data_IF_327262627873
#
_entry.id   IF_327262627873
#
_cell.length_a   1.000
_cell.length_b   1.000
_cell.length_c   1.000
_cell.angle_alpha   90.00
_cell.angle_beta   90.00
_cell.angle_gamma   90.00
#
_symmetry.space_group_name_H-M   'P 1'
#
loop_
_entity.id
_entity.type
_entity.pdbx_description
1 polymer ?
#
# COMPACT_ATOMS: atom_id res chain seq x y z
N UNK A 1 -2.01 -19.82 -22.12
CA UNK A 1 -0.90 -19.29 -20.85
C UNK A 1 -1.45 -18.28 -20.11
N UNK A 2 -1.59 -18.45 -18.18
CA UNK A 2 -2.32 -17.42 -17.54
C UNK A 2 -1.85 -16.59 -16.95
N UNK A 3 -2.01 -14.98 -17.66
CA UNK A 3 -1.11 -13.89 -17.11
C UNK A 3 -1.16 -14.20 -15.63
N UNK A 4 0.29 -13.52 -14.91
CA UNK A 4 0.55 -13.11 -14.16
C UNK A 4 0.31 -11.11 -13.66
N UNK A 5 0.20 -10.98 -12.47
CA UNK A 5 0.24 -9.81 -12.03
C UNK A 5 0.78 -9.83 -10.40
N UNK A 6 2.09 -9.26 -9.59
CA UNK A 6 2.65 -9.48 -8.51
C UNK A 6 2.28 -7.93 -7.88
N UNK A 7 1.71 -7.98 -6.98
CA UNK A 7 2.00 -6.59 -6.02
C UNK A 7 3.06 -6.98 -5.24
N UNK A 8 3.48 -5.87 -4.18
CA UNK A 8 4.42 -6.20 -3.35
C UNK A 8 4.09 -4.90 -2.39
N UNK A 9 4.45 -5.08 -0.93
CA UNK A 9 4.95 -4.08 -0.16
C UNK A 9 6.28 -3.46 -0.73
N UNK A 10 6.62 -2.28 -0.05
CA UNK A 10 8.41 -1.66 0.04
C UNK A 10 9.07 -2.15 1.11
N UNK A 11 8.45 -1.37 2.04
CA UNK A 11 9.74 -1.38 3.21
C UNK A 11 9.62 -3.05 4.20
N UNK A 12 10.12 -3.39 4.28
CA UNK A 12 10.68 -4.54 4.95
C UNK A 12 10.59 -5.76 4.23
N UNK A 13 9.98 -5.50 2.88
CA UNK A 13 9.41 -6.70 1.72
C UNK A 13 10.40 -6.23 0.79
N UNK A 14 10.50 -5.78 -0.33
CA UNK A 14 10.98 -5.29 -1.49
C UNK A 14 11.75 -4.26 -1.12
N UNK A 15 12.13 -3.58 -0.09
CA UNK A 15 13.13 -2.55 0.29
C UNK A 15 13.85 -2.71 1.89
N UNK A 16 15.14 -3.43 2.30
CA UNK A 16 15.32 -3.22 3.04
C UNK A 16 14.80 -2.30 4.19
N UNK A 17 14.65 -3.01 5.36
CA UNK A 17 13.57 -1.54 6.93
C UNK A 17 14.66 -1.24 7.13
N UNK A 18 15.65 -1.11 7.20
CA UNK A 18 16.87 -0.17 7.45
C UNK A 18 17.46 1.02 6.72
N UNK A 19 18.09 -0.02 5.70
CA UNK A 19 18.69 1.08 4.73
C UNK A 19 18.14 1.35 3.62
N UNK A 20 16.46 0.85 3.00
CA UNK A 20 16.05 1.21 2.12
C UNK A 20 16.79 0.90 0.49
N UNK A 21 17.49 -0.31 0.61
CA UNK A 21 18.29 -0.60 -0.37
C UNK A 21 17.36 -1.67 -0.58
N UNK A 22 17.60 -1.89 -2.18
CA UNK A 22 16.78 -3.42 -2.69
C UNK A 22 17.41 -4.43 -3.72
N UNK A 23 19.23 -3.80 -3.73
CA UNK A 23 20.34 -4.52 -4.44
C UNK A 23 20.30 -5.87 -4.89
N UNK A 24 20.08 -6.56 -3.00
CA UNK A 24 19.39 -8.30 -3.20
C UNK A 24 18.32 -8.25 -3.86
N UNK A 25 16.82 -7.51 -4.96
CA UNK A 25 15.93 -7.82 -4.97
C UNK A 25 16.00 -7.56 -6.66
N UNK A 26 17.87 -6.96 -7.49
CA UNK A 26 17.92 -7.03 -8.68
C UNK A 26 17.42 -7.83 -9.54
N UNK A 27 17.92 -9.33 -8.86
CA UNK A 27 17.58 -10.44 -10.32
C UNK A 27 16.27 -10.43 -10.25
N UNK A 28 15.64 -10.79 -9.47
CA UNK A 28 14.08 -10.61 -9.12
C UNK A 28 13.53 -9.74 -10.41
N UNK A 29 13.65 -8.29 -9.93
CA UNK A 29 13.18 -8.01 -10.61
C UNK A 29 13.23 -7.42 -12.79
N UNK A 30 14.74 -7.95 -12.86
CA UNK A 30 15.49 -8.48 -14.03
C UNK A 30 14.61 -9.38 -14.25
N UNK A 31 14.11 -10.20 -13.66
CA UNK A 31 13.05 -11.46 -14.24
C UNK A 31 12.44 -11.55 -14.70
N UNK A 32 11.66 -10.06 -14.23
CA UNK A 32 10.21 -9.74 -14.04
C UNK A 32 9.96 -9.10 -15.52
N UNK A 33 10.71 -7.59 -15.44
CA UNK A 33 10.96 -7.25 -16.66
C UNK A 33 10.83 -7.48 -17.96
N UNK A 34 12.16 -8.72 -17.47
CA UNK A 34 12.36 -9.84 -19.10
C UNK A 34 11.17 -10.83 -19.37
N UNK A 35 10.25 -10.87 -18.65
CA UNK A 35 9.37 -11.71 -18.59
C UNK A 35 8.19 -10.70 -19.24
N UNK A 36 7.84 -9.26 -18.65
CA UNK A 36 7.00 -8.66 -19.15
C UNK A 36 5.75 -8.46 -18.09
N UNK A 37 6.03 -8.98 -16.76
CA UNK A 37 5.19 -9.24 -16.14
C UNK A 37 5.38 -7.97 -14.70
N UNK A 38 3.94 -7.79 -15.11
CA UNK A 38 3.52 -6.57 -14.27
C UNK A 38 3.67 -6.60 -12.33
N UNK A 39 4.42 -5.84 -12.34
CA UNK A 39 4.77 -5.45 -10.38
C UNK A 39 4.61 -4.24 -10.23
N UNK A 40 3.22 -3.98 -9.47
CA UNK A 40 2.05 -3.10 -8.51
C UNK A 40 3.04 -3.15 -7.23
N UNK A 41 3.41 -1.40 -7.01
CA UNK A 41 3.86 -1.53 -5.88
C UNK A 41 2.99 -0.89 -4.78
N UNK A 42 2.85 -0.96 -3.43
CA UNK A 42 2.22 -1.09 -3.16
C UNK A 42 2.27 -0.58 -1.21
N UNK A 43 2.17 1.02 -0.79
CA UNK A 43 2.93 1.33 0.16
C UNK A 43 2.34 2.18 1.30
N UNK A 44 2.36 2.81 2.72
CA UNK A 44 2.12 3.82 3.16
C UNK A 44 2.92 4.96 2.72
N UNK A 45 3.90 5.19 2.03
CA UNK A 45 4.12 5.97 1.33
C UNK A 45 3.53 7.12 0.18
N UNK A 46 3.90 7.82 0.39
CA UNK A 46 3.73 9.36 -1.03
C UNK A 46 3.53 8.67 -1.88
N UNK A 47 2.75 9.39 -3.12
CA UNK A 47 2.81 9.10 -4.60
C UNK A 47 4.46 9.85 -5.25
N UNK A 48 4.86 10.89 -4.08
CA UNK A 48 5.85 12.26 -4.06
C UNK A 48 7.09 11.22 -3.95
N UNK A 49 7.11 10.24 -3.28
CA UNK A 49 7.79 9.01 -2.72
C UNK A 49 8.25 7.89 -3.20
N UNK A 50 7.53 7.40 -3.85
CA UNK A 50 6.98 5.77 -5.24
C UNK A 50 7.52 6.03 -6.05
N UNK A 51 6.92 7.78 -6.76
CA UNK A 51 7.30 7.65 -8.23
C UNK A 51 8.86 7.50 -8.98
N UNK A 52 9.86 8.43 -8.15
CA UNK A 52 11.27 8.66 -8.09
C UNK A 52 11.67 6.59 -7.95
N UNK A 53 11.33 6.16 -6.85
CA UNK A 53 11.69 4.82 -6.53
C UNK A 53 11.03 3.90 -7.50
N UNK A 54 10.22 3.86 -8.49
CA UNK A 54 9.48 3.45 -9.28
C UNK A 54 10.45 3.54 -10.99
N UNK A 55 11.22 4.78 -10.34
CA UNK A 55 11.78 5.42 -12.23
C UNK A 55 13.53 3.70 -11.36
N UNK A 56 14.01 4.13 -10.43
CA UNK A 56 15.15 3.32 -10.07
C UNK A 56 14.64 1.82 -10.22
N UNK A 57 13.49 1.44 -9.60
CA UNK A 57 13.25 -0.36 -9.76
C UNK A 57 12.83 -0.54 -11.14
N UNK A 58 13.20 0.50 -12.22
CA UNK A 58 13.01 0.25 -13.73
C UNK A 58 11.09 -0.25 -14.18
N UNK A 59 10.22 0.28 -13.36
CA UNK A 59 9.14 0.48 -13.23
C UNK A 59 8.31 1.52 -14.23
N UNK A 60 9.42 2.40 -14.33
CA UNK A 60 8.99 3.67 -15.16
C UNK A 60 10.41 3.58 -16.49
N UNK A 61 9.62 4.20 -17.37
CA UNK A 61 10.74 4.74 -18.93
C UNK A 61 10.48 6.02 -18.12
N UNK A 62 12.02 6.54 -18.85
CA UNK A 62 12.27 8.30 -18.77
C UNK A 62 11.28 9.60 -18.64
N UNK A 63 9.90 9.07 -18.77
CA UNK A 63 8.77 10.02 -18.68
C UNK A 63 7.53 9.19 -18.37
N UNK A 64 7.35 8.36 -17.75
CA UNK A 64 6.19 7.43 -17.82
C UNK A 64 6.11 6.14 -16.90
N UNK A 65 5.34 6.26 -15.69
CA UNK A 65 5.12 4.80 -14.87
C UNK A 65 4.67 3.68 -16.20
N UNK A 66 5.42 2.71 -16.49
CA UNK A 66 4.40 1.61 -16.73
C UNK A 66 3.41 0.66 -16.01
N UNK A 67 4.06 0.53 -14.30
CA UNK A 67 2.68 0.05 -13.60
C UNK A 67 2.01 0.74 -12.42
N UNK A 68 1.29 0.35 -12.28
CA UNK A 68 0.77 1.32 -10.98
C UNK A 68 0.83 1.52 -9.53
N UNK A 69 1.11 2.12 -9.23
CA UNK A 69 1.49 2.35 -8.04
C UNK A 69 -0.10 2.61 -7.04
N UNK A 70 -0.10 1.82 -5.68
CA UNK A 70 -0.57 2.25 -4.57
C UNK A 70 -0.21 2.50 -3.08
N UNK A 71 -0.46 3.91 -3.50
CA UNK A 71 0.05 5.09 -2.29
C UNK A 71 -0.70 5.01 -1.13
N UNK A 72 -0.20 5.56 0.15
CA UNK A 72 -0.89 5.97 1.24
C UNK A 72 -2.10 4.50 1.95
N UNK A 73 -1.66 3.42 1.92
CA UNK A 73 -2.00 2.36 2.35
C UNK A 73 -3.48 1.88 1.46
N UNK A 74 -3.76 2.56 0.26
CA UNK A 74 -4.67 2.00 -0.47
C UNK A 74 -5.85 3.26 -0.50
N UNK A 75 -5.03 4.64 -0.12
CA UNK A 75 -5.55 6.21 -0.16
C UNK A 75 -6.19 6.83 -1.71
N UNK A 76 -5.28 5.89 -2.22
CA UNK A 76 -5.43 5.88 -3.93
C UNK A 76 -4.32 5.15 -4.46
N UNK A 77 -4.65 5.18 -5.84
CA UNK A 77 -3.59 4.09 -7.01
C UNK A 77 -3.46 5.47 -7.94
N UNK A 78 -2.03 5.36 -8.32
CA UNK A 78 -1.68 6.30 -9.47
C UNK A 78 -1.63 5.12 -10.89
N UNK A 79 -2.44 5.55 -11.62
CA UNK A 79 -1.82 4.34 -12.96
C UNK A 79 -1.58 5.08 -14.07
N UNK A 80 -0.68 4.08 -14.77
CA UNK A 80 0.08 4.79 -16.18
C UNK A 80 -0.98 5.16 -17.22
N UNK A 81 -0.79 6.03 -17.71
CA UNK A 81 -1.32 6.70 -18.39
C UNK A 81 -1.75 5.52 -19.58
N UNK A 82 -1.13 4.78 -20.15
CA UNK A 82 -1.27 3.82 -21.20
C UNK A 82 -2.32 2.78 -20.56
N UNK A 83 -3.08 2.67 -18.95
CA UNK A 83 -3.94 1.88 -18.31
C UNK A 83 -5.23 2.69 -18.33
N UNK A 84 -5.35 3.82 -19.31
CA UNK A 84 -6.55 4.88 -18.95
C UNK A 84 -7.95 4.24 -18.49
N UNK A 85 -8.32 4.55 -17.45
CA UNK A 85 -9.08 4.33 -16.85
C UNK A 85 -10.43 4.90 -17.64
N UNK A 86 -11.81 4.28 -18.11
CA UNK A 86 -12.68 5.03 -18.71
C UNK A 86 -13.26 5.77 -17.57
N UNK A 87 -13.76 7.62 -17.69
CA UNK A 87 -13.92 8.24 -16.97
C UNK A 87 -15.12 7.61 -15.95
N UNK A 88 -13.44 7.73 -14.46
CA UNK A 88 -14.48 7.54 -13.45
C UNK A 88 -14.71 8.78 -12.71
N UNK A 89 -15.89 9.03 -12.21
CA UNK A 89 -15.85 10.75 -11.78
C UNK A 89 -14.73 11.35 -10.66
N UNK A 90 -13.86 10.25 -10.09
CA UNK A 90 -13.04 10.18 -8.78
C UNK A 90 -11.47 10.27 -9.47
N UNK A 91 -11.22 10.42 -10.75
CA UNK A 91 -9.51 10.22 -11.08
C UNK A 91 -9.47 11.69 -11.88
N UNK A 92 -7.96 12.16 -11.38
CA UNK A 92 -7.50 13.44 -11.72
C UNK A 92 -6.09 13.19 -12.48
N UNK A 93 -6.00 13.88 -13.42
CA UNK A 93 -4.86 13.28 -14.27
C UNK A 93 -3.80 14.35 -13.85
N UNK A 94 -2.53 13.44 -13.24
CA UNK A 94 -1.37 14.04 -13.12
C UNK A 94 -0.33 13.93 -13.74
N UNK A 95 1.16 14.13 -13.16
CA UNK A 95 2.22 14.21 -14.95
C UNK A 95 2.70 13.05 -15.08
N UNK A 96 2.24 12.25 -13.92
CA UNK A 96 3.04 11.03 -13.80
C UNK A 96 1.97 9.71 -13.85
N UNK A 97 0.65 10.43 -14.14
CA UNK A 97 0.03 9.15 -14.15
C UNK A 97 -1.96 9.60 -13.70
N UNK A 98 -2.53 8.62 -13.93
CA UNK A 98 -4.03 9.18 -13.46
C UNK A 98 -3.59 8.47 -11.79
N UNK A 99 -4.00 9.44 -11.03
CA UNK A 99 -4.68 9.41 -10.28
C UNK A 99 -6.11 9.09 -9.60
N UNK A 100 -6.45 7.93 -9.16
CA UNK A 100 -7.91 7.53 -8.52
C UNK A 100 -7.57 7.77 -6.83
N UNK A 101 -8.88 8.66 -6.69
CA UNK A 101 -8.98 8.71 -4.70
C UNK A 101 -9.75 7.52 -4.63
N UNK A 102 -9.29 6.88 -3.51
CA UNK A 102 -10.48 6.47 -3.11
C UNK A 102 -10.67 6.65 -1.55
N UNK A 103 -9.71 7.78 -0.54
CA UNK A 103 -9.70 8.09 0.28
C UNK A 103 -9.66 9.27 0.65
N UNK A 104 -10.04 10.06 1.32
CA UNK A 104 -10.24 11.93 1.64
C UNK A 104 -9.10 12.42 1.50
N UNK A 105 -9.02 13.38 1.41
CA UNK A 105 -8.01 14.44 1.00
C UNK A 105 -7.21 14.68 2.58
N UNK A 106 -5.94 14.85 2.85
CA UNK A 106 -5.31 15.14 4.20
C UNK A 106 -6.12 16.22 4.80
N UNK A 107 -6.65 17.38 4.21
CA UNK A 107 -7.23 18.55 5.02
C UNK A 107 -8.28 18.21 5.92
N UNK A 108 -9.46 17.05 4.96
CA UNK A 108 -10.17 16.33 6.12
C UNK A 108 -9.97 15.55 6.81
N UNK A 109 -8.58 14.92 6.74
CA UNK A 109 -8.39 13.78 7.53
C UNK A 109 -7.77 14.21 8.84
N UNK A 110 -7.06 15.12 9.21
CA UNK A 110 -6.68 16.74 9.72
C UNK A 110 -7.70 16.63 10.66
N UNK A 111 -8.76 17.66 9.88
CA UNK A 111 -9.66 18.39 11.02
C UNK A 111 -10.51 17.30 11.45
N UNK A 112 -10.43 15.79 11.20
CA UNK A 112 -11.45 15.00 11.57
C UNK A 112 -10.43 14.20 12.85
N UNK A 113 -8.88 14.48 12.48
CA UNK A 113 -7.95 13.54 14.26
C UNK A 113 -8.16 15.04 14.84
N UNK A 114 -8.15 16.30 14.85
CA UNK A 114 -8.46 17.23 15.71
C UNK A 114 -9.57 17.18 16.25
N UNK A 115 -11.03 16.49 15.60
CA UNK A 115 -12.27 16.28 16.51
C UNK A 115 -11.73 15.22 17.28
N UNK A 116 -11.38 14.20 16.91
CA UNK A 116 -11.21 12.91 18.05
C UNK A 116 -10.17 13.06 18.96
N UNK A 117 -9.13 14.24 18.93
CA UNK A 117 -7.85 14.28 19.35
C UNK A 117 -9.15 14.93 20.82
N UNK A 118 -9.86 16.04 20.50
CA UNK A 118 -10.65 16.21 21.88
C UNK A 118 -11.97 15.74 22.29
N UNK A 119 -12.41 14.75 21.34
CA UNK A 119 -13.14 13.80 21.75
C UNK A 119 -12.80 12.95 22.50
N UNK A 120 -11.53 12.12 22.80
CA UNK A 120 -10.87 11.26 23.70
C UNK A 120 -9.95 11.77 24.80
N UNK A 121 -9.84 13.29 24.44
CA UNK A 121 -9.04 13.76 25.51
C UNK A 121 -7.22 13.34 25.85
N UNK A 122 -6.65 12.63 24.33
CA UNK A 122 -5.51 11.97 24.18
C UNK A 122 -5.20 13.02 23.25
N UNK A 123 -3.66 13.52 23.75
CA UNK A 123 -3.11 14.69 22.67
C UNK A 123 -2.26 14.12 21.69
N UNK A 124 -2.68 14.40 20.37
CA UNK A 124 -1.89 13.70 18.95
C UNK A 124 -1.41 15.04 18.23
N UNK A 125 0.02 14.69 18.21
CA UNK A 125 0.97 15.61 16.94
C UNK A 125 0.66 14.75 15.41
N UNK A 126 -0.02 15.80 14.45
CA UNK A 126 -0.28 14.96 13.13
C UNK A 126 1.10 15.38 12.48
N UNK A 127 1.51 14.52 10.91
CA UNK A 127 2.77 15.33 10.37
C UNK A 127 2.16 16.54 10.00
N UNK A 128 1.31 16.76 9.31
CA UNK A 128 0.68 17.63 8.87
C UNK A 128 0.95 19.51 9.37
N UNK A 129 1.69 18.94 10.80
CA UNK A 129 1.78 20.44 11.72
C UNK A 129 3.11 20.14 12.49
N UNK A 130 4.10 18.81 11.97
CA UNK A 130 5.28 19.01 12.85
C UNK A 130 6.29 19.67 11.79
N UNK A 131 7.17 20.16 12.30
CA UNK A 131 8.47 20.50 11.52
C UNK A 131 9.09 19.96 10.68
N UNK A 132 10.09 20.23 9.50
CA UNK A 132 11.03 19.20 9.16
C UNK A 132 11.70 18.46 10.12
N UNK A 133 12.46 19.26 11.30
CA UNK A 133 13.06 18.87 12.02
C UNK A 133 12.67 17.76 13.37
N UNK A 134 11.43 18.13 14.00
CA UNK A 134 10.77 16.83 14.41
C UNK A 134 10.66 15.21 13.26
N UNK A 135 10.29 16.03 12.41
CA UNK A 135 9.96 14.27 11.71
C UNK A 135 11.21 14.07 11.04
N UNK A 136 12.61 14.76 10.80
CA UNK A 136 13.78 14.00 10.57
C UNK A 136 14.31 13.60 12.14
N UNK A 137 14.16 13.78 12.89
CA UNK A 137 14.24 13.46 14.58
C UNK A 137 13.51 11.98 14.92
N UNK A 138 12.08 11.95 14.49
CA UNK A 138 11.12 10.51 14.20
C UNK A 138 11.49 9.59 13.55
N UNK A 139 11.85 10.30 11.92
CA UNK A 139 12.09 9.19 11.06
C UNK A 139 13.69 8.93 10.61
N UNK A 140 14.84 9.50 11.02
CA UNK A 140 15.85 9.48 11.03
C UNK A 140 16.26 10.45 8.88
N UNK A 141 14.79 10.82 8.41
CA UNK A 141 14.88 11.09 6.85
C UNK A 141 16.16 12.61 6.47
N UNK A 142 16.58 12.56 5.76
CA UNK A 142 17.26 13.86 5.36
C UNK A 142 16.25 14.86 4.90
N UNK A 143 16.31 15.87 4.23
CA UNK A 143 15.64 17.14 4.18
C UNK A 143 14.63 17.12 3.13
N UNK A 144 15.20 16.06 1.98
CA UNK A 144 14.66 15.52 0.44
C UNK A 144 13.65 14.40 0.47
N UNK A 145 14.09 13.34 1.31
CA UNK A 145 13.07 12.61 2.04
C UNK A 145 12.26 13.12 2.80
N UNK A 146 12.30 14.05 3.93
CA UNK A 146 11.28 15.01 4.26
C UNK A 146 10.34 15.68 3.39
N UNK A 147 10.76 16.38 2.67
CA UNK A 147 9.59 16.88 1.63
C UNK A 147 9.12 16.30 0.64
N UNK A 148 9.18 15.09 0.46
CA UNK A 148 8.48 13.69 -0.17
C UNK A 148 7.95 13.27 0.07
N UNK A 149 7.86 13.00 1.79
CA UNK A 149 7.34 11.98 2.73
C UNK A 149 5.95 12.98 3.22
N UNK A 150 6.37 14.75 2.93
CA UNK A 150 5.06 15.65 3.66
C UNK A 150 3.90 15.59 2.60
N UNK A 151 4.41 15.31 1.32
CA UNK A 151 3.68 15.60 -0.19
C UNK A 151 2.23 14.16 0.08
N UNK A 152 1.86 14.28 1.28
CA UNK A 152 0.96 13.16 1.56
C UNK A 152 -0.60 13.97 1.16
N UNK A 153 -1.30 12.73 0.10
CA UNK A 153 -2.85 13.08 -0.26
C UNK A 153 -4.05 12.43 0.69
N UNK A 154 -3.73 10.92 1.42
CA UNK A 154 -4.98 10.14 1.59
C UNK A 154 -4.48 9.59 2.81
N UNK A 155 -3.58 10.20 3.52
CA UNK A 155 -3.08 9.66 4.98
C UNK A 155 -2.43 10.61 6.03
N UNK A 156 -3.08 10.96 7.00
CA UNK A 156 -2.45 11.40 8.35
C UNK A 156 -1.86 10.70 9.20
N UNK A 157 -0.44 10.91 8.82
CA UNK A 157 0.43 10.10 10.18
C UNK A 157 0.18 10.90 11.31
N UNK A 158 0.46 10.37 12.47
CA UNK A 158 0.41 10.91 13.99
C UNK A 158 1.33 9.90 15.00
N UNK A 159 1.49 10.68 15.86
CA UNK A 159 1.85 10.26 17.43
C UNK A 159 0.96 10.48 18.19
N UNK A 160 1.34 9.79 18.82
CA UNK A 160 0.22 10.11 20.78
C UNK A 160 1.47 10.94 21.72
N UNK A 161 0.96 12.05 22.08
CA UNK A 161 2.05 12.42 23.30
C UNK A 161 1.13 12.65 24.64
N UNK A 162 1.51 13.28 25.32
CA UNK A 162 1.20 13.32 26.82
C UNK A 162 1.40 15.06 27.15
N UNK A 163 2.08 15.78 26.65
CA UNK A 163 2.58 17.25 26.57
C UNK A 163 3.71 17.34 27.03
N UNK A 164 4.75 16.03 27.42
CA UNK A 164 5.82 16.32 27.58
C UNK A 164 6.73 15.13 27.24
N UNK A 165 6.39 13.91 26.09
CA UNK A 165 6.94 13.28 25.21
C UNK A 165 6.08 12.30 24.29
N UNK A 166 6.88 11.42 23.16
CA UNK A 166 5.97 10.21 22.90
C UNK A 166 5.60 9.23 23.98
N UNK A 167 3.89 9.13 24.01
CA UNK A 167 3.74 8.10 24.89
C UNK A 167 4.67 6.41 24.38
N UNK A 168 5.05 5.61 25.58
CA UNK A 168 5.39 4.02 25.06
C UNK A 168 4.90 3.45 24.80
N UNK A 169 4.86 2.85 23.57
CA UNK A 169 3.78 2.14 22.76
C UNK A 169 3.49 0.48 23.39
N UNK A 170 4.30 0.27 24.54
CA UNK A 170 4.48 -1.02 25.14
C UNK A 170 3.52 -0.89 26.31
N UNK A 171 2.83 0.58 26.54
CA UNK A 171 2.38 0.86 27.75
C UNK A 171 1.21 0.73 27.79
N UNK A 172 0.39 -0.16 29.08
CA UNK A 172 -1.44 0.33 28.81
C UNK A 172 -1.98 1.09 28.72
N UNK A 173 -0.98 2.65 29.01
CA UNK A 173 -1.98 4.12 28.79
C UNK A 173 -1.72 4.29 27.48
N UNK A 174 -1.15 3.75 26.43
CA UNK A 174 -1.28 3.65 25.32
C UNK A 174 -2.13 3.42 24.49
N UNK A 175 -2.10 1.72 25.00
CA UNK A 175 -3.47 0.92 24.20
C UNK A 175 -4.62 1.59 24.46
N UNK A 176 -4.70 1.93 25.76
CA UNK A 176 -6.40 2.29 25.75
C UNK A 176 -6.56 4.02 25.12
N UNK A 177 -5.77 5.06 24.89
CA UNK A 177 -5.51 5.65 24.16
C UNK A 177 -5.84 5.40 22.67
N UNK A 178 -5.43 4.56 21.98
CA UNK A 178 -5.55 4.12 20.39
C UNK A 178 -6.54 3.51 20.33
N UNK A 179 -7.21 2.71 21.49
CA UNK A 179 -8.47 2.18 21.50
C UNK A 179 -9.46 3.32 21.41
N UNK A 180 -9.60 4.71 22.04
CA UNK A 180 -10.69 5.48 22.12
C UNK A 180 -10.42 6.23 20.73
N UNK A 181 -9.21 6.45 20.10
CA UNK A 181 -8.83 7.22 19.03
C UNK A 181 -9.69 6.38 17.68
N UNK A 182 -9.48 4.46 17.89
CA UNK A 182 -9.90 4.14 16.96
C UNK A 182 -11.56 4.27 16.57
N UNK A 183 -12.06 3.97 17.66
CA UNK A 183 -13.30 3.81 18.39
C UNK A 183 -14.26 4.92 17.23
N UNK A 184 -13.55 5.80 17.85
CA UNK A 184 -13.98 7.57 17.35
C UNK A 184 -13.75 7.71 15.72
N UNK A 185 -12.50 7.45 15.21
CA UNK A 185 -12.62 7.50 13.87
C UNK A 185 -12.99 6.32 13.25
N UNK A 186 -13.52 5.17 13.34
CA UNK A 186 -14.89 4.10 12.86
C UNK A 186 -16.19 4.72 12.96
N UNK A 187 -16.30 5.78 13.49
CA UNK A 187 -17.57 6.72 13.72
C UNK A 187 -17.83 7.47 12.51
N UNK A 188 -16.43 8.24 12.49
CA UNK A 188 -15.95 8.91 11.49
C UNK A 188 -15.73 8.33 10.06
N UNK A 189 -16.46 6.90 9.78
CA UNK A 189 -15.94 6.18 8.51
C UNK A 189 -14.03 6.21 8.02
N UNK A 190 -13.31 6.78 9.45
CA UNK A 190 -11.92 6.44 9.26
C UNK A 190 -11.07 4.89 9.63
N UNK A 191 -10.27 5.18 10.11
CA UNK A 191 -9.42 3.86 10.29
C UNK A 191 -8.27 4.36 10.64
N UNK A 192 -7.51 3.60 11.97
CA UNK A 192 -6.19 4.07 12.52
C UNK A 192 -5.62 2.83 12.40
N UNK A 193 -4.52 2.96 12.22
CA UNK A 193 -3.75 1.71 11.65
C UNK A 193 -2.14 2.00 12.36
N UNK A 194 -1.50 1.30 12.54
CA UNK A 194 -0.31 1.28 13.88
C UNK A 194 0.75 0.90 12.14
N UNK A 195 1.22 2.08 11.93
CA UNK A 195 2.64 2.13 11.11
C UNK A 195 4.09 1.07 12.39
N UNK A 196 5.49 1.43 12.26
CA UNK A 196 6.11 1.30 12.51
C UNK A 196 6.53 2.74 13.26
N UNK A 197 6.33 3.23 12.94
CA UNK A 197 6.72 4.84 13.81
C UNK A 197 5.30 5.88 14.16
N UNK A 198 4.60 5.56 13.34
CA UNK A 198 3.66 6.24 13.82
C UNK A 198 2.20 6.09 13.59
N UNK A 199 0.92 6.32 13.84
CA UNK A 199 -0.16 6.01 13.69
C UNK A 199 -0.42 6.38 12.46
N UNK A 200 -1.75 6.12 11.55
CA UNK A 200 -1.88 6.34 10.48
C UNK A 200 -3.38 6.65 10.46
N UNK A 201 -3.88 8.17 10.63
CA UNK A 201 -5.46 8.13 10.08
C UNK A 201 -5.56 8.11 8.38
N UNK A 202 -6.93 7.36 7.83
CA UNK A 202 -6.57 7.28 6.74
C UNK A 202 -8.41 7.07 6.75
N UNK A 203 -9.00 7.00 5.09
CA UNK A 203 -10.44 7.06 5.07
C UNK A 203 -10.47 5.47 5.54
N UNK A 204 -12.13 4.76 5.68
CA UNK A 204 -12.05 3.50 5.52
C UNK A 204 -11.67 2.49 3.93
N UNK A 205 -10.27 2.63 3.72
CA UNK A 205 -10.08 2.37 2.40
C UNK A 205 -8.78 1.80 2.55
N UNK A 206 -8.29 0.47 2.28
CA UNK A 206 -7.07 -0.28 2.16
C UNK A 206 -6.33 -0.60 1.30
N UNK A 207 -5.01 -1.61 0.94
CA UNK A 207 -4.69 -2.01 0.08
C UNK A 207 -4.77 -3.14 -0.72
N UNK A 208 -5.89 -3.65 -0.08
CA UNK A 208 -6.89 -4.92 -0.47
C UNK A 208 -8.06 -4.16 -2.01
N UNK A 209 -8.70 -2.97 -1.28
CA UNK A 209 -9.47 -2.30 -2.07
C UNK A 209 -8.72 -1.57 -3.36
N UNK A 210 -7.63 -1.36 -3.02
CA UNK A 210 -6.65 -0.50 -4.14
C UNK A 210 -6.21 -1.80 -5.17
N UNK A 211 -6.10 -2.40 -4.76
CA UNK A 211 -5.48 -3.85 -5.67
C UNK A 211 -6.81 -4.66 -6.26
N UNK A 212 -7.78 -4.79 -5.59
CA UNK A 212 -8.81 -4.95 -6.48
C UNK A 212 -9.25 -4.49 -7.76
N UNK A 213 -9.25 -2.91 -7.25
CA UNK A 213 -9.74 -2.08 -8.98
C UNK A 213 -8.47 -1.94 -9.67
N UNK A 214 -6.80 -1.79 -9.65
CA UNK A 214 -6.12 -2.86 -10.07
C UNK A 214 -6.15 -4.24 -11.02
N UNK A 215 -6.47 -4.81 -10.14
CA UNK A 215 -6.69 -6.04 -11.06
C UNK A 215 -8.07 -6.13 -12.07
N UNK A 216 -9.20 -5.35 -11.79
CA UNK A 216 -9.69 -5.37 -12.64
C UNK A 216 -9.94 -4.58 -13.66
N UNK A 217 -8.72 -3.47 -13.82
CA UNK A 217 -8.68 -2.57 -14.94
C UNK A 217 -7.69 -3.77 -15.45
N UNK A 218 -6.49 -4.11 -14.88
CA UNK A 218 -5.62 -5.10 -15.70
C UNK A 218 -5.69 -6.14 -16.37
N UNK A 219 -7.14 -7.48 -15.95
CA UNK A 219 -8.04 -8.07 -16.67
C UNK A 219 -8.76 -7.45 -17.71
N UNK A 220 -9.65 -6.34 -17.25
CA UNK A 220 -10.57 -5.71 -18.65
C UNK A 220 -9.20 -5.12 -19.58
N UNK A 221 -7.67 -5.09 -19.56
CA UNK A 221 -7.01 -4.52 -20.52
C UNK A 221 -6.64 -5.52 -20.92
N UNK A 222 -6.49 -6.91 -20.83
CA UNK A 222 -5.64 -7.71 -21.31
C UNK A 222 -6.73 -8.70 -22.37
N UNK A 223 -8.32 -8.53 -21.61
CA UNK A 223 -9.05 -9.02 -22.24
C UNK A 223 -9.69 -8.37 -23.80
N UNK A 224 -9.43 -6.73 -23.59
CA UNK A 224 -8.98 -6.02 -25.25
C UNK A 224 -8.39 -6.52 -25.78
N UNK A 225 -6.81 -6.47 -25.34
CA UNK A 225 -5.60 -7.15 -26.22
C UNK A 225 -5.88 -8.67 -27.16
N UNK A 226 -6.68 -9.51 -26.25
CA UNK A 226 -6.90 -10.63 -26.87
C UNK A 226 -8.16 -10.61 -27.74
N UNK A 227 -9.11 -9.68 -27.90
CA UNK A 227 -10.16 -9.13 -28.61
C UNK A 227 -11.51 -9.46 -28.42
N UNK A 228 -11.27 -9.79 -26.74
CA UNK A 228 -12.05 -10.61 -26.26
C UNK A 228 -13.80 -9.83 -25.56
N UNK A 229 -14.34 -9.91 -25.39
CA UNK A 229 -15.59 -8.66 -24.79
C UNK A 229 -14.94 -8.59 -23.40
N UNK A 230 -14.88 -7.34 -23.26
CA UNK A 230 -14.47 -6.84 -21.79
C UNK A 230 -15.04 -7.26 -20.86
N UNK A 231 -14.71 -7.46 -19.43
CA UNK A 231 -15.24 -8.93 -18.92
C UNK A 231 -16.22 -7.78 -17.79
N UNK A 232 -15.75 -6.63 -17.87
CA UNK A 232 -16.99 -5.28 -17.40
C UNK A 232 -17.21 -4.12 -18.28
N UNK A 233 -19.17 -3.94 -18.43
CA UNK A 233 -19.26 -2.68 -18.77
C UNK A 233 -19.28 -1.57 -17.44
N UNK A 234 -18.73 -0.54 -17.76
CA UNK A 234 -18.62 0.49 -16.64
C UNK A 234 -19.89 0.50 -15.75
N UNK A 235 -21.42 0.54 -16.37
CA UNK A 235 -22.86 0.73 -15.83
C UNK A 235 -23.07 -0.32 -15.19
N UNK A 236 -22.32 -1.55 -15.16
CA UNK A 236 -23.32 -2.58 -14.23
C UNK A 236 -23.06 -2.09 -12.84
N UNK A 237 -24.14 -1.58 -12.01
CA UNK A 237 -23.73 -1.51 -10.99
C UNK A 237 -23.46 -2.77 -9.87
N UNK A 238 -22.97 -3.09 -8.53
CA UNK A 238 -22.71 -4.06 -8.01
C UNK A 238 -24.21 -4.86 -7.44
N UNK A 239 -23.98 -5.98 -7.73
CA UNK A 239 -25.35 -6.99 -7.29
C UNK A 239 -25.98 -6.35 -5.89
N UNK A 240 -26.97 -6.48 -5.68
CA UNK A 240 -27.12 -5.43 -4.16
C UNK A 240 -26.91 -6.34 -3.38
N UNK A 241 -26.05 -6.04 -2.54
CA UNK A 241 -25.24 -7.06 -1.16
C UNK A 241 -24.09 -7.20 -1.88
N UNK A 242 -22.85 -6.72 -3.01
CA UNK A 242 -21.39 -7.31 -2.77
C UNK A 242 -21.13 -5.59 -2.97
N UNK A 243 -19.69 -5.86 -2.07
CA UNK A 243 -18.97 -4.55 -1.90
C UNK A 243 -18.92 -4.40 -3.63
N UNK A 244 -18.38 -3.01 -3.85
CA UNK A 244 -17.97 -2.55 -5.14
C UNK A 244 -16.19 -3.45 -4.77
N UNK A 245 -15.94 -3.36 -4.04
CA UNK A 245 -14.32 -4.11 -4.21
C UNK A 245 -14.51 -5.94 -3.89
N UNK A 246 -15.11 -6.59 -3.71
CA UNK A 246 -15.16 -8.10 -3.85
C UNK A 246 -14.52 -8.36 -4.60
N UNK A 247 -13.63 -9.57 -4.84
CA UNK A 247 -12.99 -10.44 -5.24
C UNK A 247 -14.09 -11.03 -6.87
N UNK A 248 -13.80 -10.83 -7.74
CA UNK A 248 -14.43 -11.75 -8.53
C UNK A 248 -13.27 -12.05 -9.32
N UNK A 249 -13.36 -13.85 -9.57
CA UNK A 249 -12.20 -14.62 -10.48
C UNK A 249 -12.43 -14.20 -11.42
N UNK A 250 -10.80 -14.13 -12.23
CA UNK A 250 -10.64 -14.15 -13.65
C UNK A 250 -9.39 -15.42 -14.02
N UNK A 251 -10.44 -16.09 -14.70
CA UNK A 251 -9.82 -17.49 -15.35
C UNK A 251 -8.87 -17.54 -15.79
N UNK A 252 -8.45 -16.58 -16.07
CA UNK A 252 -6.73 -16.42 -16.80
C UNK A 252 -6.09 -16.08 -16.38
N UNK A 253 -5.59 -15.03 -14.65
CA UNK A 253 -4.81 -14.27 -14.66
C UNK A 253 -5.14 -14.86 -13.10
N UNK A 254 -3.32 -14.68 -12.94
CA UNK A 254 -2.82 -15.27 -11.32
C UNK A 254 -2.52 -13.99 -10.94
N UNK A 255 -2.91 -14.17 -9.63
CA UNK A 255 -2.31 -12.74 -8.61
C UNK A 255 -1.64 -13.29 -7.83
N UNK A 256 -0.31 -12.18 -7.34
CA UNK A 256 0.68 -12.82 -6.38
C UNK A 256 0.69 -11.74 -5.59
N UNK A 257 0.57 -11.49 -4.23
CA UNK A 257 1.13 -10.52 -3.23
C UNK A 257 2.39 -10.58 -2.35
N UNK A 258 3.24 -10.29 -1.97
CA UNK A 258 4.45 -10.04 -1.30
C UNK A 258 4.08 -8.69 -0.23
N UNK A 259 4.21 -9.47 1.17
CA UNK A 259 4.18 -8.03 2.65
C UNK A 259 4.64 -9.09 3.35
N UNK A 260 4.94 -8.57 4.64
CA UNK A 260 5.52 -8.41 5.88
C UNK A 260 5.33 -8.43 7.01
N UNK A 261 4.29 -7.38 7.14
CA UNK A 261 3.30 -6.68 8.28
C UNK A 261 2.13 -6.66 8.02
N UNK A 262 1.49 -6.19 9.46
CA UNK A 262 -0.05 -6.33 9.60
C UNK A 262 -0.90 -5.64 8.44
N UNK A 263 -0.29 -4.26 8.30
CA UNK A 263 -1.52 -3.61 7.22
C UNK A 263 -1.68 -4.23 5.13
N UNK A 264 -0.47 -4.98 5.34
CA UNK A 264 -0.71 -5.84 4.03
C UNK A 264 -1.64 -7.01 4.21
N UNK A 265 -2.24 -6.89 4.77
CA UNK A 265 -3.19 -8.38 5.25
C UNK A 265 -4.34 -8.10 4.51
N UNK A 266 -4.96 -7.34 4.23
CA UNK A 266 -5.96 -6.88 2.87
C UNK A 266 -5.46 -7.18 1.85
N UNK A 267 -4.19 -7.08 1.09
CA UNK A 267 -3.83 -7.54 0.40
C UNK A 267 -3.51 -8.75 -0.51
N UNK A 268 -3.01 -9.52 0.70
CA UNK A 268 -2.40 -10.56 1.04
C UNK A 268 -3.81 -11.51 0.92
N UNK A 269 -4.59 -11.20 1.75
CA UNK A 269 -5.85 -11.71 1.26
C UNK A 269 -6.87 -11.82 -0.21
N UNK A 270 -6.73 -10.50 -0.72
CA UNK A 270 -6.83 -10.43 -2.01
C UNK A 270 -6.32 -11.77 -2.78
N UNK A 271 -5.56 -12.07 -2.70
CA UNK A 271 -4.75 -12.28 -4.07
C UNK A 271 -4.64 -14.05 -4.29
N UNK A 272 -4.51 -14.96 -5.48
CA UNK A 272 -4.32 -16.40 -5.19
C UNK A 272 -3.46 -16.66 -4.56
N UNK A 273 -2.11 -16.01 -4.57
CA UNK A 273 -1.22 -16.46 -3.92
C UNK A 273 -0.52 -15.70 -2.37
N UNK A 274 -0.69 -15.22 -1.93
CA UNK A 274 0.19 -14.42 -0.42
C UNK A 274 1.26 -15.05 -0.28
N UNK A 275 2.38 -14.72 -0.16
CA UNK A 275 3.60 -14.60 -0.07
C UNK A 275 3.89 -13.49 1.22
N UNK A 276 4.29 -14.61 2.77
CA UNK A 276 4.65 -13.53 3.80
C UNK A 276 6.23 -13.53 3.70
N UNK A 277 6.59 -12.18 3.72
CA UNK A 277 8.09 -11.85 3.70
C UNK A 277 8.33 -12.02 5.06
N UNK A 278 9.61 -12.76 5.79
CA UNK A 278 9.83 -12.86 7.43
C UNK A 278 9.74 -11.87 7.92
N UNK A 279 10.04 -10.99 9.21
CA UNK A 279 10.78 -10.46 9.70
C UNK A 279 12.57 -10.51 9.95
N UNK A 280 13.25 -9.34 10.33
CA UNK A 280 15.06 -9.57 10.35
C UNK A 280 14.98 -10.63 11.18
N UNK A 281 13.87 -11.35 12.39
CA UNK A 281 14.31 -12.17 13.03
C UNK A 281 14.27 -13.53 12.50
N UNK A 282 14.06 -13.81 10.86
CA UNK A 282 13.77 -15.02 11.01
C UNK A 282 11.82 -15.55 10.55
N UNK A 283 11.65 -14.84 11.34
CA UNK A 283 9.84 -15.36 11.64
C UNK A 283 8.70 -14.35 10.91
N UNK A 284 7.83 -14.85 10.34
CA UNK A 284 7.05 -14.16 10.03
C UNK A 284 5.90 -13.52 11.06
N UNK A 285 5.06 -12.13 10.68
CA UNK A 285 4.72 -11.88 11.49
C UNK A 285 3.20 -12.45 12.33
N UNK A 286 3.22 -12.81 13.62
CA UNK A 286 1.94 -13.20 13.78
C UNK A 286 1.07 -13.39 13.70
N UNK A 287 0.19 -12.31 13.23
CA UNK A 287 -1.07 -11.94 12.89
C UNK A 287 -1.17 -12.39 11.42
N UNK A 288 0.07 -11.64 11.00
CA UNK A 288 -0.08 -12.45 9.22
C UNK A 288 0.01 -14.13 9.43
N UNK A 289 0.90 -14.66 9.89
CA UNK A 289 0.98 -16.06 10.33
C UNK A 289 -0.79 -17.04 10.78
N UNK A 290 -1.58 -16.05 11.37
CA UNK A 290 -2.47 -16.78 12.36
C UNK A 290 -3.73 -16.01 10.96
N UNK A 291 -3.65 -15.23 10.45
CA UNK A 291 -4.30 -14.90 9.60
C UNK A 291 -4.66 -15.26 8.40
N UNK A 292 -3.31 -15.88 7.65
CA UNK A 292 -3.25 -16.48 6.72
C UNK A 292 -2.36 -17.88 6.44
N UNK A 293 -2.76 -18.82 7.54
CA UNK A 293 -2.29 -20.03 8.17
C UNK A 293 -1.62 -20.67 6.32
N UNK A 294 -2.31 -20.48 4.87
CA UNK A 294 -1.88 -21.14 3.83
C UNK A 294 -1.11 -20.38 3.02
N UNK A 295 -0.52 -19.29 3.49
CA UNK A 295 0.48 -18.43 2.69
C UNK A 295 1.73 -18.78 2.70
N UNK A 296 2.15 -18.44 1.22
CA UNK A 296 3.85 -19.27 1.51
C UNK A 296 4.89 -18.34 2.21
N UNK A 297 5.54 -18.70 2.92
CA UNK A 297 6.84 -17.80 3.44
C UNK A 297 8.09 -17.83 2.71
N UNK A 298 8.48 -16.67 2.98
CA UNK A 298 9.82 -16.45 1.94
C UNK A 298 10.70 -16.84 3.19
N UNK A 299 12.07 -17.59 2.21
CA UNK A 299 13.02 -18.61 2.73
C UNK A 299 14.19 -17.67 3.75
N UNK A 300 14.11 -15.91 3.69
CA UNK A 300 14.65 -14.58 3.75
C UNK A 300 13.65 -13.68 4.17
N UNK A 301 14.47 -12.76 5.23
CA UNK A 301 13.82 -11.48 5.27
C UNK A 301 13.92 -10.54 3.96
N UNK A 302 13.11 -9.19 4.40
CA UNK A 302 13.58 -8.25 3.18
C UNK A 302 13.54 -9.09 1.85
N UNK A 303 14.69 -8.15 1.17
CA UNK A 303 14.38 -7.86 -0.32
C UNK A 303 15.21 -9.15 -0.96
N UNK A 304 16.27 -10.14 0.06
CA UNK A 304 16.63 -11.04 -0.82
C UNK A 304 15.77 -12.45 -0.52
N UNK A 305 14.62 -12.14 0.50
CA UNK A 305 13.18 -12.92 1.03
C UNK A 305 12.14 -12.88 -0.46
N UNK A 306 12.48 -11.57 -0.64
CA UNK A 306 11.41 -11.29 -1.83
C UNK A 306 11.91 -11.71 -3.18
N UNK A 307 13.22 -11.76 -3.42
CA UNK A 307 14.13 -12.03 -4.72
C UNK A 307 13.88 -13.70 -4.80
N UNK A 308 14.05 -14.31 -3.76
CA UNK A 308 14.00 -15.92 -3.93
C UNK A 308 12.48 -16.31 -4.08
N UNK A 309 11.65 -16.05 -3.67
CA UNK A 309 10.34 -16.00 -3.58
C UNK A 309 9.94 -15.99 -4.88
N UNK A 310 9.38 -14.45 -5.33
CA UNK A 310 9.62 -14.00 -6.75
C UNK A 310 10.68 -15.23 -7.81
N UNK A 311 11.71 -15.18 -7.88
CA UNK A 311 12.21 -16.34 -8.28
C UNK A 311 11.67 -17.59 -9.00
N UNK A 312 11.49 -18.30 -7.41
CA UNK A 312 11.04 -19.46 -7.54
C UNK A 312 9.60 -19.31 -7.97
N UNK A 313 8.61 -18.34 -7.53
CA UNK A 313 7.25 -18.40 -8.67
C UNK A 313 7.71 -18.18 -10.36
N UNK A 314 8.68 -17.67 -10.36
CA UNK A 314 8.89 -17.35 -12.25
C UNK A 314 9.44 -18.73 -12.89
N UNK A 315 10.22 -19.85 -11.50
CA UNK A 315 10.70 -20.92 -12.66
C UNK A 315 9.28 -22.69 -12.29
N UNK A 316 8.42 -21.72 -11.63
CA UNK A 316 7.06 -22.88 -11.44
C UNK A 316 6.14 -22.36 -12.69
N UNK A 317 6.17 -21.56 -13.24
CA UNK A 317 5.55 -21.32 -14.82
C UNK A 317 6.00 -21.87 -15.90
#
# INVERSE_FOLDING_TARGET
>A
MTDLIIFTDLDGCLLDDATYQWDAAAPALHALRRARIPLVLASSKTGAEMVPLAHDLGLADRRRLREALIVENGGGVLMPHDWAPQPVPSVVRTNDGWMVALGAPVPVLRDTLAEITRECGTATRGFSVMTDEEITALTGLNAEAVGLARQREFDEPFVLGDGRGLLDTETQPFEAAVTCLRQAAEERGCRITRGGRFLHLTSNTDKGQAASLVLRWYAGKRCLEKGDRPLFAPHRPAKRGLSPFSRQPFPHLLSVALGDSPNDLSLLRLVDQPIIVPRPNGQPHPELRDALPHATIAPHPGPAGWNHAVRDLLKRR
#
